data_IF_652927199879
#
_entry.id   IF_652927199879
#
_cell.length_a   1.000
_cell.length_b   1.000
_cell.length_c   1.000
_cell.angle_alpha   90.00
_cell.angle_beta   90.00
_cell.angle_gamma   90.00
#
_symmetry.space_group_name_H-M   'P 1'
#
loop_
_entity.id
_entity.type
_entity.pdbx_description
1 polymer ?
#
# COMPACT_ATOMS: atom_id res chain seq x y z
N UNK A 1 -5.06 4.04 -5.84
CA UNK A 1 -3.39 4.61 -5.52
C UNK A 1 -2.41 4.06 -7.03
N UNK A 2 -1.71 4.36 -7.21
CA UNK A 2 -0.79 3.66 -8.35
C UNK A 2 0.11 3.36 -7.78
N UNK A 3 0.60 1.65 -7.76
CA UNK A 3 2.38 1.85 -7.25
C UNK A 3 3.08 1.11 -8.31
N UNK A 4 3.72 1.86 -8.85
CA UNK A 4 4.41 1.52 -10.37
C UNK A 4 3.56 0.14 -10.90
N UNK A 5 2.30 0.51 -11.15
CA UNK A 5 1.20 -0.61 -12.16
C UNK A 5 0.65 -1.62 -10.87
N UNK A 6 1.03 -1.33 -9.93
CA UNK A 6 -0.14 -2.05 -9.02
C UNK A 6 -1.14 -1.26 -8.50
N UNK A 7 -2.08 -0.95 -8.86
CA UNK A 7 -3.12 -0.10 -8.35
C UNK A 7 -3.88 -0.69 -7.42
N UNK A 8 -4.17 0.04 -6.18
CA UNK A 8 -4.57 -0.29 -4.78
C UNK A 8 -5.48 0.23 -4.48
N UNK A 9 -6.63 0.20 -4.48
CA UNK A 9 -7.74 0.71 -4.00
C UNK A 9 -7.76 1.01 -2.42
N UNK A 10 -8.44 2.51 -1.92
CA UNK A 10 -8.34 2.36 -0.53
C UNK A 10 -9.27 1.96 0.41
N UNK A 11 -10.42 1.16 -0.01
CA UNK A 11 -11.20 0.67 0.59
C UNK A 11 -10.87 -0.83 0.75
N UNK A 12 -9.35 -1.13 -0.20
CA UNK A 12 -8.98 -2.55 -0.10
C UNK A 12 -8.11 -2.39 0.69
N UNK A 13 -7.20 -1.16 1.78
CA UNK A 13 -6.16 -1.52 2.49
C UNK A 13 -6.67 -1.73 3.86
N UNK A 14 -6.12 -2.91 4.37
CA UNK A 14 -6.54 -2.95 5.92
C UNK A 14 -5.87 -2.75 6.72
N UNK A 15 -4.16 -2.84 6.15
CA UNK A 15 -2.98 -2.11 7.38
C UNK A 15 -1.90 -1.24 6.11
N UNK A 16 -1.51 -0.01 6.96
CA UNK A 16 -0.17 0.50 6.08
C UNK A 16 0.80 0.48 7.41
N UNK A 17 2.05 -0.10 7.45
CA UNK A 17 2.95 -0.53 8.48
C UNK A 17 4.11 0.76 7.93
N UNK A 18 5.12 0.77 8.44
CA UNK A 18 7.08 1.08 8.67
C UNK A 18 7.25 -0.24 8.67
N UNK A 19 7.83 -0.54 7.93
CA UNK A 19 8.96 -2.08 7.86
C UNK A 19 10.35 -1.31 7.87
N UNK A 20 11.40 -1.98 9.09
CA UNK A 20 12.87 -1.73 8.77
C UNK A 20 13.24 -3.28 8.47
N UNK A 21 13.71 -3.15 6.70
CA UNK A 21 14.40 -4.59 6.28
C UNK A 21 15.89 -4.21 6.66
N UNK A 22 16.71 -4.92 6.90
CA UNK A 22 17.63 -5.41 7.12
C UNK A 22 18.77 -4.37 6.18
N UNK A 23 18.45 -4.54 5.04
CA UNK A 23 19.23 -3.06 4.13
C UNK A 23 18.50 -2.16 3.56
N UNK A 24 17.30 -1.60 4.09
CA UNK A 24 16.44 -0.76 3.68
C UNK A 24 15.01 -0.32 4.75
N UNK A 25 14.29 0.71 4.03
CA UNK A 25 13.15 1.14 4.97
C UNK A 25 12.33 1.33 3.77
N UNK A 26 11.19 0.91 4.24
CA UNK A 26 9.80 0.43 3.61
C UNK A 26 8.47 0.50 4.15
N UNK A 27 7.38 1.51 3.50
CA UNK A 27 6.44 1.62 3.54
C UNK A 27 5.42 -0.06 2.62
N UNK A 28 5.21 -0.78 3.95
CA UNK A 28 3.89 -1.80 3.89
C UNK A 28 2.89 -1.45 3.52
N UNK A 29 1.79 -1.79 2.38
CA UNK A 29 0.60 -1.74 2.34
C UNK A 29 -0.31 -3.24 2.30
N UNK A 30 -1.07 -3.08 3.24
CA UNK A 30 -1.68 -4.95 3.30
C UNK A 30 -3.01 -4.52 3.23
N UNK A 31 -3.57 -5.26 1.95
CA UNK A 31 -4.61 -5.24 1.75
C UNK A 31 -5.68 -6.60 2.43
N UNK A 32 -7.03 -6.50 2.73
CA UNK A 32 -7.54 -7.36 3.46
C UNK A 32 -7.47 -9.01 2.17
N UNK A 33 -7.67 -9.70 2.71
CA UNK A 33 -7.75 -11.44 2.26
C UNK A 33 -8.93 -11.51 1.40
N UNK A 34 -10.13 -11.04 1.56
CA UNK A 34 -11.69 -10.61 0.60
C UNK A 34 -11.39 -10.21 -0.60
N UNK A 35 -9.98 -9.14 -0.67
CA UNK A 35 -10.32 -8.37 -2.06
C UNK A 35 -9.00 -9.21 -2.86
N UNK A 36 -8.58 -10.03 -2.26
CA UNK A 36 -7.28 -10.44 -3.21
C UNK A 36 -7.85 -10.91 -4.28
N UNK A 37 -8.90 -11.38 -4.66
CA UNK A 37 -9.77 -12.05 -6.51
C UNK A 37 -9.91 -10.78 -7.19
N UNK A 38 -10.45 -9.94 -6.75
CA UNK A 38 -10.91 -8.60 -7.36
C UNK A 38 -9.60 -7.99 -7.61
N UNK A 39 -8.64 -7.67 -6.95
CA UNK A 39 -7.36 -7.16 -7.19
C UNK A 39 -6.20 -8.10 -8.52
N UNK A 40 -6.62 -9.18 -8.14
CA UNK A 40 -5.61 -10.37 -9.32
C UNK A 40 -6.44 -9.93 -10.84
N UNK A 41 -8.00 -9.85 -10.61
CA UNK A 41 -8.57 -9.79 -11.97
C UNK A 41 -8.14 -8.02 -11.90
N UNK A 42 -8.33 -7.34 -11.72
CA UNK A 42 -7.99 -5.76 -12.27
C UNK A 42 -6.80 -5.97 -12.50
N UNK A 43 -5.91 -6.63 -12.35
CA UNK A 43 -4.05 -6.33 -12.81
C UNK A 43 -4.01 -7.13 -13.58
N UNK A 44 -5.17 -8.15 -14.29
CA UNK A 44 -4.70 -9.01 -15.05
C UNK A 44 -3.23 -10.03 -14.80
N UNK A 45 -3.16 -10.06 -13.62
CA UNK A 45 -1.52 -11.28 -13.55
C UNK A 45 -2.00 -11.73 -12.04
N UNK A 46 -1.40 -13.04 -11.65
CA UNK A 46 -1.37 -13.64 -10.57
C UNK A 46 -0.52 -12.51 -9.46
N UNK A 47 -0.87 -12.81 -8.69
CA UNK A 47 -0.29 -12.17 -7.40
C UNK A 47 -0.47 -12.92 -6.05
N UNK A 48 0.69 -13.24 -5.48
CA UNK A 48 1.01 -14.58 -4.58
C UNK A 48 0.74 -14.04 -3.45
N UNK A 49 0.70 -12.64 -3.21
CA UNK A 49 0.34 -12.03 -1.78
C UNK A 49 -0.04 -10.74 -2.07
N UNK A 50 -1.27 -10.44 -0.96
CA UNK A 50 -1.86 -9.07 -1.08
C UNK A 50 -1.88 -7.92 -0.46
N UNK A 51 -0.09 -7.85 -0.11
CA UNK A 51 0.67 -6.74 0.34
C UNK A 51 1.86 -6.22 -0.36
N UNK A 52 1.47 -4.79 -0.58
CA UNK A 52 2.30 -4.04 -1.81
C UNK A 52 3.61 -3.31 -0.67
N UNK A 53 4.78 -3.08 -1.09
CA UNK A 53 6.14 -2.59 -0.48
C UNK A 53 6.44 -1.27 -1.56
N UNK A 54 6.53 -0.44 -0.89
CA UNK A 54 7.24 1.22 -1.11
C UNK A 54 8.80 1.08 -0.59
N UNK A 55 9.82 0.96 -1.20
CA UNK A 55 11.08 1.21 -0.77
C UNK A 55 11.57 2.65 -0.34
N UNK A 56 11.88 2.78 0.34
CA UNK A 56 11.95 4.33 0.87
C UNK A 56 13.28 5.03 -0.08
N UNK A 57 14.48 4.33 -0.41
CA UNK A 57 15.42 4.40 -1.54
C UNK A 57 14.79 5.09 -2.75
N UNK A 58 13.29 5.04 -3.31
CA UNK A 58 12.74 5.15 -4.52
C UNK A 58 12.01 6.29 -4.22
N UNK A 59 12.08 6.87 -3.08
CA UNK A 59 10.88 8.11 -2.88
C UNK A 59 12.09 8.88 -2.43
N UNK A 60 12.41 10.34 -2.83
CA UNK A 60 12.56 11.56 -2.08
C UNK A 60 11.73 12.11 -1.11
N UNK A 61 12.48 12.22 0.02
CA UNK A 61 11.97 12.88 1.28
C UNK A 61 10.63 11.61 1.85
N UNK A 62 11.71 10.31 1.79
CA UNK A 62 10.45 9.55 1.97
C UNK A 62 9.32 9.18 3.27
N UNK A 63 10.21 9.88 4.34
CA UNK A 63 9.46 10.02 6.14
C UNK A 63 8.58 10.80 5.89
N UNK A 64 8.53 12.04 5.13
CA UNK A 64 7.55 13.07 4.68
C UNK A 64 6.51 12.39 3.83
N UNK A 65 6.96 12.02 2.81
CA UNK A 65 5.64 10.90 2.31
C UNK A 65 5.29 9.92 2.97
N UNK A 66 5.64 9.17 3.70
CA UNK A 66 4.93 7.85 4.53
C UNK A 66 4.51 8.95 5.67
N UNK A 67 4.51 10.02 6.25
CA UNK A 67 3.78 10.71 6.93
C UNK A 67 2.64 11.23 6.17
N UNK A 68 2.65 11.96 5.01
CA UNK A 68 1.28 12.52 4.41
C UNK A 68 0.55 11.07 3.89
N UNK A 69 1.69 9.77 3.65
CA UNK A 69 0.34 8.75 3.16
C UNK A 69 -0.75 8.35 4.35
N UNK A 70 -0.19 8.51 5.72
CA UNK A 70 -0.68 7.55 6.70
C UNK A 70 -1.76 8.67 7.15
N UNK A 71 -1.94 10.18 7.11
CA UNK A 71 -2.27 11.20 7.36
C UNK A 71 -3.56 10.98 6.29
N UNK A 72 -3.41 10.82 4.68
CA UNK A 72 -4.44 10.46 3.49
C UNK A 72 -5.06 9.28 4.00
N UNK A 73 -4.81 8.32 4.81
CA UNK A 73 -4.84 7.09 5.03
C UNK A 73 -6.00 7.42 6.30
N UNK A 74 -5.70 7.88 7.27
CA UNK A 74 -6.90 7.85 8.47
C UNK A 74 -8.10 8.51 7.98
N UNK A 75 -7.58 10.18 7.10
CA UNK A 75 -8.91 10.74 6.01
C UNK A 75 -9.51 10.07 5.51
N UNK A 76 -9.27 9.15 4.70
CA UNK A 76 -10.11 7.71 4.26
C UNK A 76 -10.89 6.92 5.20
N UNK A 77 -10.49 6.37 6.28
CA UNK A 77 -10.68 5.08 7.44
C UNK A 77 -12.32 5.97 7.88
N UNK A 78 -12.14 7.16 8.51
CA UNK A 78 -13.16 8.09 8.38
C UNK A 78 -14.35 8.42 7.58
N UNK A 79 -14.04 8.04 6.46
CA UNK A 79 -15.00 8.31 5.52
C UNK A 79 -15.48 7.66 4.97
N UNK A 80 -16.17 6.51 5.49
CA UNK A 80 -16.49 5.32 4.35
C UNK A 80 -17.14 5.42 3.18
N UNK A 81 -17.18 4.76 2.08
CA UNK A 81 -17.95 5.45 0.89
C UNK A 81 -19.02 4.20 0.91
#
# INVERSE_FOLDING_TARGET
MDLDGNKVYWYEIEDIVYSGFPETKATVISTHYTHHENIRIHHKKWQPTISHIIYWYLIEQAKDYHKNFMLTWEEKKQKPI
#
